data_IF_160767426098
#
_entry.id   IF_160767426098
#
_cell.length_a   1.000
_cell.length_b   1.000
_cell.length_c   1.000
_cell.angle_alpha   90.00
_cell.angle_beta   90.00
_cell.angle_gamma   90.00
#
_symmetry.space_group_name_H-M   'P 1'
#
loop_
_entity.id
_entity.type
_entity.pdbx_description
1 polymer ?
#
# COMPACT_ATOMS: atom_id res chain seq x y z
N UNK A 1 19.86 0.85 -23.86
CA UNK A 1 19.90 -0.54 -23.09
C UNK A 1 19.67 0.26 -21.52
N UNK A 2 19.96 1.34 -21.50
CA UNK A 2 19.86 1.67 -20.30
C UNK A 2 18.33 1.96 -19.65
N UNK A 3 17.36 2.15 -20.31
CA UNK A 3 15.89 2.46 -20.09
C UNK A 3 15.53 0.99 -19.79
N UNK A 4 15.68 -0.31 -20.32
CA UNK A 4 15.85 -1.71 -20.31
C UNK A 4 15.74 -1.80 -18.58
N UNK A 5 16.41 -1.55 -18.31
CA UNK A 5 16.75 -1.78 -16.53
C UNK A 5 15.11 -1.81 -16.13
N UNK A 6 15.07 0.06 -15.81
CA UNK A 6 13.43 0.37 -14.60
C UNK A 6 12.49 -0.67 -15.18
N UNK A 7 12.19 -0.82 -16.61
CA UNK A 7 11.55 -0.90 -17.19
C UNK A 7 11.01 -3.23 -16.99
N UNK A 8 12.34 -3.24 -16.86
CA UNK A 8 12.18 -5.08 -15.98
C UNK A 8 11.84 -5.08 -14.70
N UNK A 9 12.06 -4.06 -13.48
CA UNK A 9 11.48 -4.14 -12.55
C UNK A 9 9.88 -3.94 -12.86
N UNK A 10 9.44 -2.87 -13.66
CA UNK A 10 8.59 -2.39 -13.66
C UNK A 10 7.59 -3.72 -14.10
N UNK A 11 7.97 -4.58 -15.12
CA UNK A 11 7.22 -5.82 -15.58
C UNK A 11 7.55 -6.59 -14.64
N UNK A 12 8.51 -6.71 -13.77
CA UNK A 12 8.56 -7.53 -12.76
C UNK A 12 7.65 -7.76 -11.39
N UNK A 13 7.04 -6.50 -11.41
CA UNK A 13 5.64 -5.59 -10.16
C UNK A 13 4.51 -6.16 -10.75
N UNK A 14 4.65 -6.19 -12.27
CA UNK A 14 3.11 -6.15 -12.88
C UNK A 14 2.87 -7.97 -12.72
N UNK A 15 4.56 -8.34 -13.22
CA UNK A 15 4.63 -10.16 -12.95
C UNK A 15 4.32 -10.77 -11.81
N UNK A 16 4.28 -10.10 -10.81
CA UNK A 16 4.22 -10.61 -9.34
C UNK A 16 2.65 -10.26 -8.81
N UNK A 17 2.28 -9.48 -9.57
CA UNK A 17 0.85 -8.75 -9.90
C UNK A 17 -0.16 -9.87 -9.82
N UNK A 18 0.00 -10.19 -11.07
CA UNK A 18 -0.81 -11.78 -11.77
C UNK A 18 -0.63 -13.01 -11.15
N UNK A 19 0.88 -12.88 -10.65
CA UNK A 19 0.86 -14.43 -9.84
C UNK A 19 0.35 -14.43 -8.66
N UNK A 20 0.28 -13.63 -7.61
CA UNK A 20 -0.89 -13.38 -6.60
C UNK A 20 -2.03 -13.85 -7.06
N UNK A 21 -2.53 -13.17 -8.07
CA UNK A 21 -3.72 -13.56 -8.27
C UNK A 21 -3.66 -15.46 -8.68
N UNK A 22 -2.66 -15.80 -9.51
CA UNK A 22 -2.70 -17.14 -9.69
C UNK A 22 -2.70 -17.64 -8.24
N UNK A 23 -1.96 -17.74 -7.35
CA UNK A 23 -2.01 -18.17 -6.13
C UNK A 23 -3.00 -18.23 -5.16
N UNK A 24 -3.89 -16.79 -5.25
CA UNK A 24 -4.85 -16.57 -4.64
C UNK A 24 -6.41 -17.66 -5.40
N UNK A 25 -6.77 -18.27 -6.49
CA UNK A 25 -7.37 -18.93 -6.66
C UNK A 25 -6.82 -20.91 -6.91
N UNK A 26 -5.51 -20.62 -6.38
CA UNK A 26 -5.00 -21.85 -5.87
C UNK A 26 -5.19 -22.34 -4.04
N UNK A 27 -5.90 -21.06 -3.43
CA UNK A 27 -5.80 -20.76 -2.19
C UNK A 27 -4.82 -20.57 -1.54
N UNK A 28 -3.33 -20.45 -2.28
CA UNK A 28 -2.15 -20.50 -1.75
C UNK A 28 -2.06 -18.89 -1.12
N UNK A 29 -2.85 -18.31 0.08
CA UNK A 29 -2.82 -16.98 0.44
C UNK A 29 -1.58 -16.70 0.97
N UNK A 30 -0.88 -17.53 1.37
CA UNK A 30 0.41 -16.83 1.99
C UNK A 30 1.55 -16.58 1.20
N UNK A 31 1.28 -17.29 -0.07
CA UNK A 31 2.46 -17.38 -1.41
C UNK A 31 1.81 -15.95 -2.19
N UNK A 32 0.18 -15.91 -2.07
CA UNK A 32 -0.23 -14.60 -2.99
C UNK A 32 -0.35 -13.03 -2.46
N UNK A 33 0.38 -12.95 -0.83
CA UNK A 33 0.12 -12.07 0.11
C UNK A 33 2.08 -11.89 -0.19
N UNK A 34 3.07 -12.64 -0.73
CA UNK A 34 4.74 -12.82 -0.56
C UNK A 34 4.55 -12.23 -1.45
N UNK A 35 3.75 -12.43 -3.08
CA UNK A 35 4.03 -12.10 -4.02
C UNK A 35 3.96 -10.75 -4.54
N UNK A 36 2.56 -10.07 -3.92
CA UNK A 36 2.32 -8.53 -3.90
C UNK A 36 3.36 -8.20 -3.10
N UNK A 37 3.86 -8.54 -1.64
CA UNK A 37 5.36 -7.61 -1.37
C UNK A 37 6.59 -7.94 -2.31
N UNK A 38 6.89 -8.68 -2.81
CA UNK A 38 8.06 -8.90 -3.89
C UNK A 38 7.54 -7.88 -4.99
N UNK A 39 6.30 -8.11 -5.47
CA UNK A 39 6.01 -6.47 -6.33
C UNK A 39 6.22 -5.14 -5.76
N UNK A 40 6.09 -4.90 -4.60
CA UNK A 40 6.16 -4.00 -3.83
C UNK A 40 7.24 -3.43 -3.55
N UNK A 41 8.59 -4.26 -3.95
CA UNK A 41 10.40 -4.43 -3.90
C UNK A 41 10.45 -4.18 -4.96
N UNK A 42 9.89 -4.70 -6.97
CA UNK A 42 10.07 -4.16 -7.50
C UNK A 42 10.02 -2.44 -8.14
N UNK A 43 8.67 -2.24 -7.66
CA UNK A 43 7.91 -0.92 -7.84
C UNK A 43 9.17 -0.12 -6.99
N UNK A 44 9.28 -0.05 -5.72
CA UNK A 44 10.88 0.60 -5.06
C UNK A 44 11.83 0.79 -5.98
N UNK A 45 12.34 -0.21 -6.66
CA UNK A 45 13.75 -0.38 -7.25
C UNK A 45 13.73 0.11 -8.44
N UNK A 46 12.60 0.11 -9.44
CA UNK A 46 12.18 0.78 -10.78
C UNK A 46 12.22 2.46 -10.89
N UNK A 47 11.94 2.89 -9.68
CA UNK A 47 11.79 4.45 -10.10
C UNK A 47 12.88 4.86 -9.41
N UNK A 48 13.64 4.24 -8.43
CA UNK A 48 15.11 4.59 -7.95
C UNK A 48 16.03 3.84 -9.07
N UNK A 49 15.91 3.07 -9.89
CA UNK A 49 17.14 2.79 -10.94
C UNK A 49 16.99 3.58 -11.95
N UNK A 50 15.30 4.06 -12.71
CA UNK A 50 15.21 5.12 -13.60
C UNK A 50 15.78 6.64 -13.28
N UNK A 51 16.05 6.75 -11.83
CA UNK A 51 16.56 8.13 -11.47
C UNK A 51 18.00 7.88 -11.50
N UNK A 52 18.65 6.79 -11.14
CA UNK A 52 19.67 6.77 -11.03
C UNK A 52 20.41 6.57 -11.93
N UNK A 53 19.96 6.34 -13.25
CA UNK A 53 20.19 6.08 -14.62
C UNK A 53 20.02 7.15 -15.50
N UNK A 54 19.41 7.94 -14.77
CA UNK A 54 18.99 9.60 -15.51
C UNK A 54 17.95 8.89 -16.65
N UNK A 55 17.66 8.40 -16.79
CA UNK A 55 16.11 7.75 -17.82
C UNK A 55 14.94 7.83 -17.53
N UNK A 56 14.60 8.37 -15.96
CA UNK A 56 13.41 8.22 -16.04
C UNK A 56 12.64 9.79 -16.98
N UNK A 57 11.26 9.05 -17.64
CA UNK A 57 10.10 9.79 -18.42
C UNK A 57 8.87 9.16 -18.50
N UNK A 58 7.88 9.81 -19.23
CA UNK A 58 6.71 9.78 -19.25
C UNK A 58 5.89 8.17 -19.50
N UNK A 59 6.78 7.31 -20.15
CA UNK A 59 6.55 5.94 -20.67
C UNK A 59 6.42 5.06 -18.91
N UNK A 60 7.81 5.48 -18.75
CA UNK A 60 8.46 4.65 -17.51
C UNK A 60 7.31 4.94 -16.37
N UNK A 61 6.79 6.30 -16.25
CA UNK A 61 5.72 6.35 -15.00
C UNK A 61 4.11 5.95 -15.44
N UNK A 62 3.99 6.16 -16.56
CA UNK A 62 2.82 5.64 -16.99
C UNK A 62 2.25 3.74 -17.03
N UNK A 63 3.61 2.96 -17.37
CA UNK A 63 3.93 2.03 -16.82
C UNK A 63 3.60 1.47 -15.95
N UNK A 64 4.62 2.30 -14.75
CA UNK A 64 4.55 1.78 -13.52
C UNK A 64 3.49 2.17 -12.78
N UNK A 65 2.29 2.80 -13.44
CA UNK A 65 1.02 3.17 -12.77
C UNK A 65 -0.11 2.02 -12.92
N UNK A 66 0.42 1.67 -14.38
CA UNK A 66 -0.66 0.05 -14.72
C UNK A 66 -0.17 -0.84 -14.11
N UNK A 67 1.35 -1.11 -13.33
CA UNK A 67 1.37 -2.06 -12.99
C UNK A 67 0.92 -2.28 -11.68
N UNK A 68 0.81 -1.11 -10.72
CA UNK A 68 0.42 -0.50 -9.63
C UNK A 68 -1.04 -0.60 -9.48
N UNK A 69 -2.10 -0.41 -10.11
CA UNK A 69 -3.07 -0.64 -10.32
C UNK A 69 -3.64 -2.12 -10.39
N UNK A 70 -2.41 -2.84 -11.19
CA UNK A 70 -2.55 -4.46 -10.94
C UNK A 70 -2.28 -5.39 -10.20
N UNK A 71 -0.98 -4.55 -9.56
CA UNK A 71 -0.27 -5.55 -8.38
C UNK A 71 -1.05 -4.74 -7.44
N UNK A 72 -0.86 -4.04 -6.66
CA UNK A 72 -1.53 -3.67 -5.52
C UNK A 72 -3.22 -2.86 -5.11
N UNK A 73 -3.56 -2.80 -6.37
CA UNK A 73 -5.21 -2.75 -6.89
C UNK A 73 -5.84 -4.04 -6.67
N UNK A 74 -5.62 -4.40 -8.11
CA UNK A 74 -6.44 -5.33 -8.10
C UNK A 74 -6.34 -7.18 -7.76
N UNK A 75 -4.58 -7.15 -7.47
CA UNK A 75 -4.58 -8.73 -7.06
C UNK A 75 -4.53 -8.57 -5.50
N UNK A 76 -4.61 -7.27 -5.33
CA UNK A 76 -4.51 -7.35 -3.53
C UNK A 76 -6.39 -7.08 -3.07
N UNK A 77 -7.07 -6.55 -3.98
CA UNK A 77 -8.62 -6.82 -4.18
C UNK A 77 -8.75 -8.24 -4.04
N UNK A 78 -8.26 -9.16 -5.61
CA UNK A 78 -8.79 -10.48 -5.36
C UNK A 78 -8.23 -11.29 -4.24
N UNK A 79 -7.16 -11.28 -3.58
CA UNK A 79 -6.78 -11.92 -2.36
C UNK A 79 -7.36 -11.56 -1.20
N UNK A 80 -7.72 -10.41 -1.10
CA UNK A 80 -8.53 -10.19 0.27
C UNK A 80 -10.30 -10.82 0.22
N UNK A 81 -10.63 -10.51 -1.06
CA UNK A 81 -11.32 -11.76 -1.03
C UNK A 81 -11.81 -13.00 -1.30
N UNK A 82 -10.63 -14.11 -1.64
CA UNK A 82 -10.46 -14.65 -1.77
C UNK A 82 -10.29 -15.41 -0.44
N UNK A 83 -9.31 -14.82 0.75
CA UNK A 83 -8.65 -15.02 1.75
C UNK A 83 -9.89 -15.08 2.71
N UNK A 84 -10.83 -13.99 2.82
CA UNK A 84 -11.51 -13.82 4.02
C UNK A 84 -13.17 -13.28 3.65
N UNK A 85 -13.59 -12.48 2.26
CA UNK A 85 -14.78 -12.11 2.14
C UNK A 85 -16.36 -12.56 1.42
N UNK A 86 -15.21 -14.20 0.50
CA UNK A 86 -16.16 -14.48 -0.18
C UNK A 86 -17.19 -15.68 0.92
N UNK A 87 -16.64 -15.37 2.11
CA UNK A 87 -17.91 -16.17 3.29
C UNK A 87 -19.04 -15.23 2.89
N UNK A 88 -19.21 -14.12 2.33
CA UNK A 88 -20.07 -12.70 2.25
C UNK A 88 -20.93 -13.32 1.57
N UNK A 89 -20.55 -14.31 0.29
CA UNK A 89 -21.32 -14.30 -0.91
C UNK A 89 -21.09 -12.72 -1.75
N UNK A 90 -22.53 -12.59 -2.50
CA UNK A 90 -22.40 -11.45 -3.49
C UNK A 90 -21.74 -10.24 -2.45
N UNK A 91 -22.17 -10.10 -1.10
CA UNK A 91 -21.93 -8.77 -0.88
C UNK A 91 -20.37 -8.77 -0.38
N UNK A 92 -19.91 -9.73 -0.30
CA UNK A 92 -18.36 -9.93 -0.42
C UNK A 92 -17.16 -9.00 -1.61
N UNK A 93 -18.29 -9.23 -2.90
CA UNK A 93 -17.69 -8.77 -3.88
C UNK A 93 -17.24 -7.37 -3.82
N UNK A 94 -18.04 -6.86 -3.31
CA UNK A 94 -18.48 -5.26 -2.96
C UNK A 94 -16.75 -4.22 -2.65
N UNK A 95 -16.64 -4.51 -1.36
CA UNK A 95 -15.59 -4.13 -1.11
C UNK A 95 -14.31 -4.43 -1.22
N UNK A 96 -13.61 -5.17 -2.31
CA UNK A 96 -12.81 -5.63 -3.00
C UNK A 96 -13.18 -4.53 -3.92
N UNK A 97 -13.96 -4.32 -4.84
CA UNK A 97 -14.19 -3.42 -6.22
C UNK A 97 -14.16 -2.24 -5.75
N UNK A 98 -14.95 -1.54 -4.52
CA UNK A 98 -14.31 -0.45 -4.15
C UNK A 98 -13.07 -0.09 -4.28
N UNK A 99 -12.48 -0.66 -3.19
CA UNK A 99 -10.86 -0.89 -3.02
C UNK A 99 -10.25 -0.32 -4.09
N UNK A 100 -10.27 -1.49 -5.29
CA UNK A 100 -9.52 -1.51 -6.50
C UNK A 100 -9.74 -0.17 -7.42
N UNK A 101 -11.29 0.11 -7.69
CA UNK A 101 -11.39 1.52 -8.29
C UNK A 101 -10.52 2.78 -7.50
N UNK A 102 -10.68 2.76 -6.63
CA UNK A 102 -10.26 4.13 -5.64
C UNK A 102 -8.30 4.08 -5.84
N UNK A 103 -8.37 2.86 -5.86
CA UNK A 103 -7.00 2.77 -6.04
C UNK A 103 -6.77 3.28 -6.94
N UNK A 104 -7.29 2.97 -8.03
CA UNK A 104 -7.02 3.67 -10.07
C UNK A 104 -6.88 5.04 -9.81
N UNK A 105 -8.28 5.52 -8.97
CA UNK A 105 -8.80 7.06 -9.01
C UNK A 105 -7.59 7.92 -8.02
N UNK A 106 -6.66 6.96 -7.08
CA UNK A 106 -5.89 8.06 -6.62
C UNK A 106 -4.48 7.92 -7.36
N UNK A 107 -4.52 6.49 -8.32
CA UNK A 107 -3.36 7.24 -8.96
C UNK A 107 -3.00 8.13 -10.38
N UNK A 108 -4.67 7.40 -11.00
CA UNK A 108 -4.51 9.08 -12.24
C UNK A 108 -4.95 10.38 -11.23
N UNK A 109 -5.23 10.76 -10.08
CA UNK A 109 -5.20 12.26 -9.57
C UNK A 109 -3.46 12.07 -9.17
N UNK A 110 -2.87 11.41 -8.76
CA UNK A 110 -1.59 11.46 -8.46
C UNK A 110 -0.36 11.88 -9.71
N UNK A 111 -1.08 11.64 -10.86
CA UNK A 111 -0.48 11.33 -12.17
C UNK A 111 -0.40 12.91 -12.79
N UNK A 112 -1.56 13.56 -11.99
CA UNK A 112 -2.29 14.96 -12.80
C UNK A 112 -1.62 15.97 -12.23
N UNK A 113 -1.53 15.93 -10.91
CA UNK A 113 -0.82 16.28 -9.49
C UNK A 113 0.77 16.50 -9.61
N UNK A 114 1.28 15.93 -9.99
CA UNK A 114 2.86 15.18 -9.82
C UNK A 114 4.02 16.72 -10.13
N UNK A 115 3.23 17.66 -10.77
CA UNK A 115 4.24 18.73 -10.60
C UNK A 115 3.98 20.27 -10.16
N UNK A 116 2.48 19.82 -9.51
CA UNK A 116 2.02 20.91 -8.48
C UNK A 116 2.43 20.84 -7.02
N UNK A 117 2.34 19.81 -6.57
CA UNK A 117 2.34 19.54 -4.63
C UNK A 117 4.04 19.15 -4.22
N UNK A 118 4.05 19.99 -3.78
CA UNK A 118 5.65 19.92 -3.30
C UNK A 118 5.20 19.12 -1.98
N UNK A 119 6.13 18.35 -1.02
CA UNK A 119 6.64 18.22 -0.32
C UNK A 119 5.93 17.22 0.88
N UNK A 120 4.25 16.87 0.60
CA UNK A 120 3.48 15.65 1.14
C UNK A 120 2.80 15.15 0.43
N UNK A 121 2.52 13.44 0.56
CA UNK A 121 2.10 13.21 -0.15
C UNK A 121 -0.16 13.04 -0.11
N UNK A 122 -1.25 13.52 -0.93
CA UNK A 122 -2.14 13.71 -0.61
C UNK A 122 -2.74 11.90 -0.79
N UNK A 123 -3.51 11.14 0.65
CA UNK A 123 -3.81 10.14 0.74
C UNK A 123 -2.64 9.24 0.68
N UNK A 124 -2.79 7.76 0.79
CA UNK A 124 -2.12 6.91 1.60
C UNK A 124 -1.46 6.21 -0.46
N UNK A 125 -0.25 6.20 -0.60
CA UNK A 125 0.28 4.94 -1.51
C UNK A 125 -0.44 3.63 -1.59
N UNK A 126 -0.66 3.68 -2.87
CA UNK A 126 -1.57 2.31 -3.40
C UNK A 126 -0.79 1.32 -3.02
N UNK A 127 1.17 0.92 -2.94
CA UNK A 127 1.61 0.00 -2.33
C UNK A 127 1.14 -0.63 -1.33
N UNK A 128 1.25 0.60 -0.05
CA UNK A 128 1.15 0.19 1.05
C UNK A 128 -0.46 -0.31 1.66
N UNK A 129 -1.52 0.34 0.45
CA UNK A 129 -2.50 -0.40 0.82
C UNK A 129 -2.52 -1.96 0.17
N UNK A 130 -2.11 -2.48 -1.24
CA UNK A 130 -1.47 -3.20 -1.04
C UNK A 130 -0.92 -4.42 0.14
N UNK A 131 -0.02 -3.17 -0.01
CA UNK A 131 1.04 -4.39 1.95
C UNK A 131 0.35 -4.58 2.41
N UNK A 132 -0.70 -3.82 3.23
CA UNK A 132 -1.67 -4.09 4.39
C UNK A 132 -2.26 -5.35 4.26
N UNK A 133 -2.92 -5.54 2.80
CA UNK A 133 -3.72 -6.98 2.27
C UNK A 133 -3.07 -8.21 2.49
N UNK A 134 -1.86 -7.87 1.52
CA UNK A 134 -0.73 -8.91 1.35
C UNK A 134 -0.37 -9.48 3.19
N UNK A 135 0.36 -8.63 3.63
CA UNK A 135 0.20 -8.82 5.57
C UNK A 135 -0.45 -9.74 6.28
N UNK A 136 -2.29 -9.01 6.14
CA UNK A 136 -3.10 -9.69 6.46
C UNK A 136 -2.98 -11.43 6.22
N UNK A 137 -2.86 -11.29 5.15
CA UNK A 137 -3.14 -12.62 4.56
C UNK A 137 -1.76 -13.65 4.59
N UNK A 138 -0.86 -13.02 4.83
CA UNK A 138 1.01 -13.79 5.40
C UNK A 138 0.50 -14.19 6.67
N UNK A 139 -0.34 -13.02 7.55
CA UNK A 139 -0.64 -13.25 9.19
C UNK A 139 -1.08 -14.57 9.47
N UNK A 140 -2.15 -15.10 8.76
CA UNK A 140 -2.30 -16.32 8.73
C UNK A 140 -3.84 -16.00 9.71
N UNK A 141 -3.86 -14.68 9.98
CA UNK A 141 -4.87 -14.42 11.24
C UNK A 141 -6.67 -14.40 10.34
N UNK A 142 -7.40 -14.99 11.08
CA UNK A 142 -9.01 -14.47 10.81
C UNK A 142 -10.04 -14.12 11.42
N UNK A 143 -10.02 -12.48 10.90
CA UNK A 143 -10.90 -11.31 11.20
C UNK A 143 -12.41 -11.89 10.89
N UNK A 144 -13.44 -11.38 11.66
CA UNK A 144 -14.95 -11.57 10.66
C UNK A 144 -14.94 -11.11 9.78
N UNK A 145 -15.93 -11.55 9.16
CA UNK A 145 -15.12 -11.18 7.46
C UNK A 145 -16.07 -10.09 7.02
N UNK A 146 -17.01 -9.49 7.98
CA UNK A 146 -17.64 -7.96 7.61
C UNK A 146 -16.65 -7.02 8.47
N UNK A 147 -16.29 -7.60 9.81
CA UNK A 147 -14.93 -6.08 10.03
C UNK A 147 -14.16 -5.93 8.61
N UNK A 148 -13.79 -6.94 7.88
CA UNK A 148 -12.54 -6.98 7.04
C UNK A 148 -13.29 -6.25 5.60
N UNK A 149 -14.47 -6.59 5.44
CA UNK A 149 -15.42 -5.67 4.58
C UNK A 149 -15.40 -3.95 4.66
N UNK A 150 -15.70 -3.71 6.49
CA UNK A 150 -15.51 -2.36 6.41
C UNK A 150 -14.47 -1.82 6.56
N UNK A 151 -13.05 -2.76 7.14
CA UNK A 151 -11.54 -2.17 6.76
C UNK A 151 -11.36 -1.84 5.84
N UNK A 152 -11.63 -2.98 4.64
CA UNK A 152 -11.22 -2.64 3.16
C UNK A 152 -11.79 -1.01 2.60
N UNK A 153 -12.88 -0.89 2.46
CA UNK A 153 -13.78 0.10 2.26
C UNK A 153 -13.08 1.59 2.92
N UNK A 154 -12.59 1.28 4.57
CA UNK A 154 -12.11 2.38 5.01
C UNK A 154 -10.65 2.68 4.29
N UNK A 155 -9.88 1.29 4.31
CA UNK A 155 -8.99 1.62 3.36
C UNK A 155 -8.76 2.00 1.96
N UNK A 156 -9.96 1.51 0.98
CA UNK A 156 -9.68 2.39 0.07
C UNK A 156 -10.16 4.04 -0.01
N UNK A 157 -11.24 4.12 1.11
CA UNK A 157 -11.33 5.49 1.43
C UNK A 157 -10.00 6.84 1.30
N UNK A 158 -9.31 5.72 2.32
CA UNK A 158 -8.05 6.64 2.94
C UNK A 158 -6.80 6.62 1.59
N UNK A 159 -7.03 5.83 0.48
CA UNK A 159 -6.47 6.24 -0.81
C UNK A 159 -6.60 7.28 -1.36
N UNK A 160 -7.81 7.56 -1.82
CA UNK A 160 -8.14 8.97 -2.29
C UNK A 160 -8.21 10.02 -0.90
N UNK A 161 -8.08 10.00 -0.09
CA UNK A 161 -8.12 11.07 1.33
C UNK A 161 -7.62 11.67 0.84
N UNK A 162 -7.53 13.32 1.50
CA UNK A 162 -6.97 14.67 1.93
C UNK A 162 -5.80 14.47 2.75
N UNK A 163 -5.49 13.40 3.41
CA UNK A 163 -4.66 13.06 4.61
C UNK A 163 -3.75 13.20 4.16
N UNK A 164 -2.90 14.30 4.67
CA UNK A 164 -1.66 14.78 4.50
C UNK A 164 -0.66 13.51 5.26
N UNK A 165 0.23 12.78 4.14
CA UNK A 165 0.95 11.68 4.73
C UNK A 165 2.37 11.90 4.81
N UNK A 166 3.20 11.96 5.55
CA UNK A 166 4.69 12.29 5.16
C UNK A 166 5.20 11.64 4.20
N UNK A 167 6.50 12.73 3.53
CA UNK A 167 6.76 12.13 2.43
C UNK A 167 8.66 11.61 3.18
N UNK A 168 8.84 10.86 3.30
CA UNK A 168 9.93 9.94 3.60
C UNK A 168 11.18 10.79 2.84
N UNK A 169 10.89 11.27 1.71
CA UNK A 169 11.52 11.88 0.42
C UNK A 169 12.03 13.27 0.83
N UNK A 170 11.59 14.26 1.76
CA UNK A 170 11.31 15.76 2.47
C UNK A 170 12.43 15.52 3.31
N UNK A 171 13.21 16.66 2.93
CA UNK A 171 14.07 17.33 4.22
C UNK A 171 14.19 17.72 5.05
N UNK A 172 12.78 17.79 5.90
CA UNK A 172 12.41 18.18 7.44
C UNK A 172 12.95 16.75 8.57
N UNK A 173 13.57 16.97 8.89
CA UNK A 173 14.44 16.43 10.06
C UNK A 173 13.62 16.46 11.43
N UNK A 174 12.65 16.92 11.57
CA UNK A 174 11.66 16.71 12.56
C UNK A 174 10.29 15.71 12.34
N UNK A 175 10.02 15.30 11.36
CA UNK A 175 9.03 14.32 10.79
C UNK A 175 10.05 13.48 11.16
N UNK A 176 11.50 12.84 10.97
CA UNK A 176 11.88 11.91 11.23
C UNK A 176 12.07 11.19 12.51
N UNK A 177 12.13 12.38 13.46
CA UNK A 177 12.30 12.02 14.95
C UNK A 177 10.76 11.73 15.15
N UNK A 178 10.31 12.00 15.18
CA UNK A 178 8.27 11.69 15.19
C UNK A 178 8.07 10.39 14.61
N UNK A 179 8.38 10.02 13.21
CA UNK A 179 7.88 8.89 13.29
C UNK A 179 8.88 7.77 14.00
N UNK A 180 10.03 8.27 14.22
CA UNK A 180 11.11 6.95 14.35
C UNK A 180 10.75 6.57 16.13
N UNK A 181 10.35 7.68 16.34
CA UNK A 181 9.81 7.45 18.10
C UNK A 181 8.58 7.06 17.81
N UNK A 182 7.10 6.54 17.35
CA UNK A 182 6.37 6.53 17.19
C UNK A 182 6.34 4.72 17.02
N UNK A 183 7.90 4.88 15.83
CA UNK A 183 8.07 3.03 16.01
C UNK A 183 8.53 2.67 17.15
N UNK A 184 9.61 3.38 17.93
CA UNK A 184 10.04 2.89 19.00
C UNK A 184 9.03 2.51 20.27
N UNK A 185 8.37 3.23 20.56
CA UNK A 185 7.17 3.29 21.42
C UNK A 185 6.68 2.02 21.11
N UNK A 186 6.07 1.78 19.70
CA UNK A 186 5.30 0.65 19.16
C UNK A 186 5.84 -0.65 19.51
N UNK A 187 7.17 -0.93 19.18
CA UNK A 187 7.71 -2.41 19.35
C UNK A 187 8.03 -2.42 20.62
N UNK A 188 8.38 -0.96 21.76
CA UNK A 188 8.30 -1.75 23.19
C UNK A 188 7.21 -2.14 23.37
N UNK A 189 5.90 -1.70 23.00
CA UNK A 189 4.45 -2.41 23.49
C UNK A 189 3.91 -3.25 22.83
N UNK A 190 4.69 -3.91 21.78
CA UNK A 190 4.53 -5.40 21.09
C UNK A 190 5.65 -6.18 22.26
N UNK A 191 6.55 -5.52 22.88
CA UNK A 191 7.37 -6.44 23.66
C UNK A 191 7.10 -6.88 24.63
N UNK A 192 6.32 -5.91 25.22
CA UNK A 192 5.81 -5.79 26.89
C UNK A 192 4.34 -6.44 26.70
N UNK A 193 3.57 -6.63 25.57
CA UNK A 193 2.33 -7.13 25.59
C UNK A 193 2.11 -8.64 24.74
N UNK A 194 3.17 -9.30 24.88
CA UNK A 194 3.43 -10.63 24.63
C UNK A 194 2.56 -10.90 23.45
N UNK A 195 2.38 -9.77 22.44
CA UNK A 195 1.35 -10.09 21.37
C UNK A 195 2.26 -10.84 20.39
N UNK A 196 1.28 -12.09 19.63
CA UNK A 196 1.83 -13.28 18.92
C UNK A 196 1.94 -12.42 17.62
N UNK A 197 3.30 -12.86 17.57
CA UNK A 197 4.52 -12.86 16.42
C UNK A 197 3.66 -12.18 14.72
N UNK A 198 2.57 -12.89 14.65
CA UNK A 198 1.55 -12.34 13.11
C UNK A 198 1.46 -11.78 13.39
N UNK A 199 0.90 -11.13 14.21
CA UNK A 199 0.30 -9.33 14.79
C UNK A 199 1.61 -8.38 13.98
N UNK A 200 2.51 -8.84 14.44
CA UNK A 200 4.13 -7.36 14.31
C UNK A 200 3.69 -7.64 12.73
N UNK A 201 3.62 -8.11 11.96
CA UNK A 201 3.68 -7.74 10.16
C UNK A 201 3.14 -6.90 9.72
N UNK A 202 1.47 -6.77 10.35
CA UNK A 202 0.35 -5.72 10.05
C UNK A 202 0.62 -4.37 10.72
N UNK A 203 1.53 -4.60 11.68
CA UNK A 203 1.72 -3.05 12.46
C UNK A 203 2.75 -1.85 11.95
N UNK A 204 3.34 -2.02 10.82
CA UNK A 204 4.09 -1.00 10.40
C UNK A 204 3.25 -0.26 9.34
N UNK A 205 1.94 -1.00 9.19
CA UNK A 205 0.84 -0.27 7.95
C UNK A 205 -0.32 0.39 8.64
N UNK A 206 -0.47 -0.27 10.12
CA UNK A 206 -1.47 0.57 10.47
C UNK A 206 -0.45 1.90 11.18
N UNK A 207 0.65 1.82 12.11
CA UNK A 207 1.51 2.88 12.49
C UNK A 207 1.36 4.09 11.41
N UNK A 208 1.80 3.66 10.15
CA UNK A 208 1.80 4.69 9.05
C UNK A 208 0.29 5.39 8.63
N UNK A 209 -1.10 4.75 9.05
CA UNK A 209 -2.01 5.10 9.03
C UNK A 209 -2.52 6.14 10.00
N UNK A 210 -2.19 5.83 11.40
CA UNK A 210 -2.29 6.68 12.38
C UNK A 210 -1.27 8.00 12.67
N UNK A 211 -0.25 7.80 11.69
CA UNK A 211 0.83 8.46 11.61
C UNK A 211 0.09 9.98 10.82
N UNK A 212 -0.44 9.14 9.38
CA UNK A 212 -1.14 10.33 8.31
C UNK A 212 -1.90 11.12 9.27
N UNK A 213 -2.68 10.31 9.70
CA UNK A 213 -3.89 10.66 10.49
C UNK A 213 -3.98 11.98 11.90
N UNK A 214 -2.98 11.71 12.53
CA UNK A 214 -2.53 12.47 13.32
C UNK A 214 -2.04 13.78 13.19
N UNK A 215 -1.11 13.05 12.10
CA UNK A 215 -0.62 14.69 11.45
C UNK A 215 -1.53 15.16 10.58
N UNK A 216 -2.27 14.90 10.15
CA UNK A 216 -3.41 15.97 9.25
C UNK A 216 -4.17 16.31 10.79
N UNK A 217 -4.54 16.01 11.80
CA UNK A 217 -5.13 16.78 12.74
C UNK A 217 -4.61 17.37 13.41
N UNK A 218 -2.96 18.12 13.47
CA UNK A 218 -2.27 18.69 13.87
C UNK A 218 -2.14 19.79 13.21
N UNK A 219 -2.14 19.41 11.15
CA UNK A 219 -1.79 20.56 10.94
C UNK A 219 -3.57 21.44 10.51
N UNK A 220 -4.28 20.66 10.67
CA UNK A 220 -5.65 21.69 11.09
C UNK A 220 -6.01 22.00 11.84
N UNK A 221 -5.11 21.67 13.56
CA UNK A 221 -5.02 22.72 14.30
C UNK A 221 -4.25 23.82 14.17
N UNK A 222 -3.12 24.08 13.44
CA UNK A 222 -1.88 24.63 13.37
C UNK A 222 -2.26 25.63 12.55
N UNK A 223 -3.29 25.46 11.64
CA UNK A 223 -3.65 26.57 10.65
C UNK A 223 -4.70 27.60 11.00
N UNK A 224 -5.18 26.91 12.08
CA UNK A 224 -5.98 28.08 12.61
C UNK A 224 -5.69 28.95 14.36
#
# INVERSE_FOLDING_TARGET
MKKVIPCLFTSGNLAFGLLSMIMTLHGAYTWAGICILIAMFCDACDGRAARALGVAGEFGKELDSLSDVVSFGAAAAFLIYGYSLQQLGWWGVIPPIIYAALGGIRLARFNLNAGVVHGYFQGMPIPNGGGIIAMYAISGVQLSPVLIAVLVILLGYHLVSNVHNPDFKGKSPDTLHVAALIVAVFIGIVILVGVDWHLVFIMPFFLYIIFGLVNTVINCISTK
#
